data_IF_621270856639
#
_entry.id   IF_621270856639
#
_cell.length_a   1.000
_cell.length_b   1.000
_cell.length_c   1.000
_cell.angle_alpha   90.00
_cell.angle_beta   90.00
_cell.angle_gamma   90.00
#
_symmetry.space_group_name_H-M   'P 1'
#
loop_
_entity.id
_entity.type
_entity.pdbx_description
1 polymer ?
#
# COMPACT_ATOMS: atom_id res chain seq x y z
N UNK A 1 13.22 -2.58 22.88
CA UNK A 1 12.47 -1.52 23.36
C UNK A 1 13.17 -1.25 24.33
N UNK A 2 13.85 -1.63 25.93
CA UNK A 2 14.82 -1.19 27.22
C UNK A 2 15.87 -0.42 26.69
N UNK A 3 16.54 -0.39 26.12
CA UNK A 3 17.83 0.36 25.41
C UNK A 3 17.47 1.52 24.23
N UNK A 4 16.15 1.38 24.47
CA UNK A 4 15.44 2.42 23.10
C UNK A 4 14.60 3.72 23.92
N UNK A 5 13.81 3.17 25.36
CA UNK A 5 13.30 3.49 26.40
C UNK A 5 11.94 3.61 25.67
N UNK A 6 10.99 2.70 24.87
CA UNK A 6 10.15 2.81 24.46
C UNK A 6 8.67 2.24 25.02
N UNK A 7 8.29 2.66 25.65
CA UNK A 7 6.90 2.48 26.00
C UNK A 7 6.32 1.23 25.47
N UNK A 8 5.88 -0.11 26.14
CA UNK A 8 5.22 -0.79 25.31
C UNK A 8 3.97 -0.46 26.22
N UNK A 9 3.49 -0.13 26.52
CA UNK A 9 2.30 -0.23 27.79
C UNK A 9 0.97 -0.43 26.78
N UNK A 10 0.37 -1.13 26.51
CA UNK A 10 -1.14 -1.40 25.89
C UNK A 10 -0.85 -1.98 24.47
N UNK A 11 0.69 -2.57 24.58
CA UNK A 11 1.01 -3.00 22.98
C UNK A 11 1.14 -4.66 23.57
N UNK A 12 0.27 -5.25 22.96
CA UNK A 12 0.61 -6.62 22.49
C UNK A 12 1.67 -7.44 22.19
N UNK A 13 2.35 -7.98 22.52
CA UNK A 13 3.67 -8.40 21.61
C UNK A 13 2.99 -10.01 21.11
N UNK A 14 3.10 -10.49 20.09
CA UNK A 14 3.33 -11.85 19.49
C UNK A 14 4.33 -12.74 18.95
N UNK A 15 4.95 -13.53 20.00
CA UNK A 15 5.83 -14.35 19.39
C UNK A 15 5.00 -15.41 18.34
N UNK A 16 5.12 -15.41 17.33
CA UNK A 16 5.20 -16.76 15.97
C UNK A 16 4.87 -18.03 16.44
N UNK A 17 6.27 -18.41 17.50
CA UNK A 17 6.49 -19.70 18.33
C UNK A 17 5.21 -19.65 19.25
N UNK A 18 4.63 -19.08 20.01
CA UNK A 18 3.94 -19.15 20.71
C UNK A 18 2.56 -18.59 20.46
N UNK A 19 1.86 -18.49 19.46
CA UNK A 19 0.72 -17.92 19.15
C UNK A 19 -0.18 -19.03 19.08
N UNK A 20 -1.10 -18.94 20.17
CA UNK A 20 -2.26 -19.70 19.94
C UNK A 20 -2.96 -19.77 18.40
N UNK A 21 -3.49 -19.20 17.50
CA UNK A 21 -3.65 -19.09 16.51
C UNK A 21 -3.20 -19.09 15.18
N UNK A 22 -1.92 -20.15 15.65
CA UNK A 22 -0.79 -20.52 14.44
C UNK A 22 -1.65 -21.50 13.77
N UNK A 23 -1.83 -22.55 13.99
CA UNK A 23 -2.97 -23.36 13.47
C UNK A 23 -3.94 -22.86 12.29
N UNK A 24 -4.77 -21.65 13.03
CA UNK A 24 -5.58 -21.28 11.92
C UNK A 24 -4.77 -20.63 10.55
N UNK A 25 -3.76 -19.69 11.14
CA UNK A 25 -3.06 -18.87 10.14
C UNK A 25 -2.59 -19.98 9.27
N UNK A 26 -1.91 -21.02 9.71
CA UNK A 26 -1.15 -21.95 8.92
C UNK A 26 -2.30 -22.54 7.52
N UNK A 27 -3.52 -23.09 8.24
CA UNK A 27 -4.53 -23.40 7.57
C UNK A 27 -4.83 -21.94 6.56
N UNK A 28 -5.09 -20.55 6.55
CA UNK A 28 -5.55 -19.92 5.73
C UNK A 28 -4.27 -19.43 4.49
N UNK A 29 -2.88 -19.16 5.35
CA UNK A 29 -1.78 -19.48 4.16
C UNK A 29 -1.51 -20.12 3.27
N UNK A 30 -2.29 -21.92 3.78
CA UNK A 30 -2.44 -23.16 2.71
C UNK A 30 -3.62 -22.96 2.05
N UNK A 31 -4.86 -22.31 2.12
CA UNK A 31 -6.01 -22.44 1.79
C UNK A 31 -5.48 -21.01 0.44
N UNK A 32 -5.06 -19.89 0.93
CA UNK A 32 -4.60 -19.01 -0.02
C UNK A 32 -4.34 -19.03 -1.18
N UNK A 33 -2.90 -20.24 -0.84
CA UNK A 33 -1.82 -20.18 -1.90
C UNK A 33 -1.56 -21.82 -2.15
N UNK A 34 -2.69 -22.76 -1.93
CA UNK A 34 -2.60 -24.35 -2.50
C UNK A 34 -1.94 -24.31 -3.71
N UNK A 35 -2.76 -23.42 -4.44
CA UNK A 35 -2.90 -23.34 -5.70
C UNK A 35 -1.19 -22.95 -6.78
N UNK A 36 -0.46 -22.26 -6.00
CA UNK A 36 1.14 -22.40 -5.98
C UNK A 36 1.97 -22.83 -5.64
N UNK A 37 1.36 -24.38 -5.02
CA UNK A 37 2.00 -25.48 -4.50
C UNK A 37 2.81 -24.86 -2.99
N UNK A 38 1.61 -24.49 -2.46
CA UNK A 38 2.11 -24.23 -1.11
C UNK A 38 1.31 -25.34 0.12
N UNK A 39 2.56 -25.94 0.72
CA UNK A 39 1.66 -26.92 1.52
C UNK A 39 1.62 -26.76 3.12
N UNK A 40 0.81 -27.50 3.79
CA UNK A 40 0.35 -27.15 5.29
C UNK A 40 1.67 -26.98 5.91
N UNK A 41 2.52 -28.15 5.40
CA UNK A 41 4.45 -27.46 6.14
C UNK A 41 5.13 -26.40 5.84
N UNK A 42 4.93 -26.42 4.58
CA UNK A 42 5.48 -25.17 4.36
C UNK A 42 5.14 -23.63 4.71
N UNK A 43 3.97 -23.58 5.01
CA UNK A 43 3.22 -22.80 5.26
C UNK A 43 3.34 -22.13 6.66
N UNK A 44 3.23 -23.23 7.71
CA UNK A 44 4.25 -23.35 9.29
C UNK A 44 5.62 -22.90 8.68
N UNK A 45 6.22 -23.00 8.30
CA UNK A 45 7.65 -22.81 8.42
C UNK A 45 7.77 -21.45 7.87
N UNK A 46 7.36 -20.74 7.02
CA UNK A 46 7.02 -19.34 6.60
C UNK A 46 6.81 -18.56 7.69
N UNK A 47 5.30 -19.16 8.47
CA UNK A 47 5.09 -18.06 9.47
C UNK A 47 5.83 -18.24 10.35
N UNK A 48 6.79 -19.15 10.83
CA UNK A 48 7.78 -19.43 12.06
C UNK A 48 9.12 -18.49 11.80
N UNK A 49 9.35 -17.92 10.52
CA UNK A 49 10.67 -17.83 10.07
C UNK A 49 10.36 -16.51 9.64
N UNK A 50 9.29 -15.91 9.00
CA UNK A 50 8.68 -14.61 8.66
C UNK A 50 7.60 -14.11 8.93
N UNK A 51 8.39 -12.76 9.33
CA UNK A 51 7.40 -11.84 10.26
C UNK A 51 6.89 -11.10 9.66
N UNK A 52 7.34 -11.05 8.30
CA UNK A 52 6.63 -9.96 7.34
C UNK A 52 4.90 -10.68 7.08
N UNK A 53 5.25 -12.03 6.76
CA UNK A 53 4.34 -13.05 6.38
C UNK A 53 3.07 -12.83 7.27
N UNK A 54 3.71 -13.60 8.35
CA UNK A 54 2.96 -13.26 9.64
C UNK A 54 2.01 -12.37 10.05
N UNK A 55 2.20 -10.65 9.92
CA UNK A 55 1.84 -9.65 10.24
C UNK A 55 0.91 -9.74 8.78
N UNK A 56 1.18 -9.95 7.32
CA UNK A 56 0.29 -9.99 6.62
C UNK A 56 -0.69 -10.97 6.74
N UNK A 57 -0.56 -12.44 7.20
CA UNK A 57 -2.13 -13.48 7.49
C UNK A 57 -2.82 -12.85 9.07
N UNK A 58 -1.83 -12.14 9.96
CA UNK A 58 -2.80 -11.39 10.84
C UNK A 58 -4.25 -10.84 10.26
N UNK A 59 -3.82 -9.75 9.31
CA UNK A 59 -4.60 -8.75 8.35
C UNK A 59 -5.46 -9.38 7.25
N UNK A 60 -4.96 -10.48 7.16
CA UNK A 60 -6.14 -11.62 6.14
C UNK A 60 -7.21 -12.03 7.09
N UNK A 61 -6.55 -12.53 8.60
CA UNK A 61 -7.77 -13.15 9.20
C UNK A 61 -8.59 -12.00 10.35
N UNK A 62 -8.30 -11.10 9.87
CA UNK A 62 -8.99 -9.69 10.53
C UNK A 62 -8.64 -10.14 11.55
N UNK A 63 -7.52 -10.35 12.87
CA UNK A 63 -7.32 -9.89 13.85
C UNK A 63 -6.01 -8.58 13.93
N UNK A 64 -5.96 -8.28 13.01
CA UNK A 64 -5.35 -6.61 12.52
C UNK A 64 -6.07 -5.76 11.68
N UNK A 65 -6.29 -4.67 11.73
CA UNK A 65 -6.65 -3.36 10.84
C UNK A 65 -5.67 -3.38 9.26
N UNK A 66 -4.70 -3.28 10.00
CA UNK A 66 -3.24 -3.23 8.71
C UNK A 66 -2.03 -3.81 9.44
N UNK A 67 -0.91 -3.29 8.58
CA UNK A 67 0.33 -3.18 9.18
C UNK A 67 1.37 -2.26 8.74
N UNK A 68 2.19 -2.31 9.76
CA UNK A 68 3.17 -1.35 9.92
C UNK A 68 4.48 -2.15 9.50
N UNK A 69 5.63 -1.59 8.61
CA UNK A 69 6.69 -2.59 8.28
C UNK A 69 7.78 -1.87 7.06
N UNK A 70 8.72 -2.31 7.23
CA UNK A 70 9.61 -2.38 6.24
C UNK A 70 10.75 -1.67 6.66
N UNK A 71 11.28 -1.04 8.08
CA UNK A 71 12.23 -1.00 8.51
C UNK A 71 13.72 -2.14 8.47
N UNK A 72 13.88 -3.01 8.06
CA UNK A 72 14.55 -3.81 7.87
C UNK A 72 14.46 -4.59 6.68
N UNK A 73 13.66 -4.04 5.58
CA UNK A 73 13.41 -5.14 4.31
C UNK A 73 13.57 -4.26 3.48
N UNK A 74 13.76 -4.72 2.40
CA UNK A 74 13.75 -3.82 1.17
C UNK A 74 11.91 -3.92 0.37
N UNK A 75 11.28 -3.21 -0.29
CA UNK A 75 10.19 -2.65 -0.54
C UNK A 75 9.12 -4.22 -1.21
N UNK A 76 9.90 -4.48 -2.02
CA UNK A 76 9.52 -5.84 -2.47
C UNK A 76 9.36 -6.84 -1.53
N UNK A 77 10.01 -6.87 -0.33
CA UNK A 77 10.17 -8.11 0.72
C UNK A 77 8.44 -7.75 1.32
N UNK A 78 8.68 -6.43 1.41
CA UNK A 78 7.57 -5.86 1.91
C UNK A 78 6.32 -6.20 1.40
N UNK A 79 6.37 -6.12 0.33
CA UNK A 79 5.05 -6.01 -0.56
C UNK A 79 4.84 -6.83 -0.79
N UNK A 80 5.74 -7.93 -1.23
CA UNK A 80 5.30 -8.94 -1.96
C UNK A 80 4.76 -10.01 -1.36
N UNK A 81 4.50 -10.50 -0.13
CA UNK A 81 3.39 -11.00 0.85
C UNK A 81 2.04 -10.80 0.68
N UNK A 82 2.19 -8.97 0.83
CA UNK A 82 0.55 -8.37 0.97
C UNK A 82 0.03 -8.66 -0.29
N UNK A 83 1.00 -8.09 -2.09
CA UNK A 83 0.06 -8.88 -2.95
C UNK A 83 -0.41 -10.24 -3.00
N UNK A 84 0.41 -11.33 -2.89
CA UNK A 84 0.25 -12.67 -2.67
C UNK A 84 -0.99 -13.16 -1.87
N UNK A 85 -1.28 -12.55 -0.44
CA UNK A 85 -2.33 -12.83 0.47
C UNK A 85 -3.06 -11.78 0.44
N UNK A 86 -3.28 -10.75 0.74
CA UNK A 86 -4.69 -9.77 0.52
C UNK A 86 -5.29 -9.98 -0.58
N UNK A 87 -3.88 -9.37 -1.54
CA UNK A 87 -4.66 -8.80 -3.41
C UNK A 87 -4.73 -7.57 -2.84
N UNK A 88 -5.56 -6.97 -4.22
CA UNK A 88 -6.00 -5.68 -4.76
C UNK A 88 -7.40 -5.59 -4.31
N UNK A 89 -7.70 -4.48 -3.22
CA UNK A 89 -8.93 -4.68 -3.31
C UNK A 89 -10.65 -4.23 -4.41
N UNK A 90 -11.21 -5.32 -4.44
CA UNK A 90 -12.12 -5.04 -5.50
C UNK A 90 -12.39 -4.10 -7.03
N UNK A 91 -12.00 -4.29 -7.55
CA UNK A 91 -12.08 -3.34 -8.68
C UNK A 91 -11.07 -2.68 -9.14
N UNK A 92 -9.87 -2.52 -7.95
CA UNK A 92 -8.64 -1.96 -8.12
C UNK A 92 -7.15 -3.04 -9.22
N UNK A 93 -7.60 -2.46 -9.94
CA UNK A 93 -6.20 -2.89 -11.04
C UNK A 93 -5.02 -2.82 -10.76
N UNK A 94 -4.11 -1.63 -9.86
CA UNK A 94 -2.86 -1.33 -9.91
C UNK A 94 -2.61 -1.07 -8.69
N UNK A 95 -2.22 -1.92 -8.11
CA UNK A 95 -1.07 -1.02 -6.78
C UNK A 95 -0.31 0.46 -6.93
N UNK A 96 -0.78 1.43 -6.10
CA UNK A 96 0.28 2.39 -6.40
C UNK A 96 0.80 2.65 -4.89
N UNK A 97 1.35 3.23 -4.25
CA UNK A 97 1.64 4.11 -3.22
C UNK A 97 1.99 5.15 -3.14
N UNK A 98 1.65 5.90 -1.80
CA UNK A 98 1.53 7.26 -2.04
C UNK A 98 2.41 7.76 -0.69
N UNK A 99 2.52 9.02 -0.99
CA UNK A 99 3.25 9.76 0.72
C UNK A 99 1.87 11.06 0.88
N UNK A 100 1.42 10.63 2.35
CA UNK A 100 0.88 12.32 2.85
C UNK A 100 1.41 12.96 3.46
N UNK A 101 2.22 14.25 2.98
CA UNK A 101 2.36 15.41 3.41
C UNK A 101 2.08 16.18 3.66
N UNK A 102 3.12 16.85 5.08
CA UNK A 102 2.07 17.91 5.95
C UNK A 102 2.79 19.01 6.07
N UNK A 103 2.48 20.41 5.43
CA UNK A 103 3.37 21.50 5.01
C UNK A 103 3.09 22.27 6.37
N UNK A 104 3.90 22.73 7.57
CA UNK A 104 3.00 23.67 8.31
C UNK A 104 3.28 25.15 7.77
N UNK A 105 2.03 25.58 8.18
CA UNK A 105 1.50 27.45 7.86
C UNK A 105 1.45 27.40 6.37
N UNK A 106 0.94 26.25 6.13
CA UNK A 106 1.12 26.25 4.06
C UNK A 106 -0.67 26.32 4.01
N UNK A 107 -0.89 27.14 2.67
CA UNK A 107 -2.87 27.78 2.48
C UNK A 107 -2.84 26.92 1.45
N UNK A 108 -2.01 26.21 0.62
CA UNK A 108 -2.46 25.07 -0.24
C UNK A 108 -2.98 23.81 0.20
N UNK A 109 -3.44 23.23 -1.18
CA UNK A 109 -4.09 21.88 -0.36
C UNK A 109 -5.16 22.15 0.33
N UNK A 110 -5.40 20.71 1.31
CA UNK A 110 -6.17 20.97 2.58
C UNK A 110 -5.21 20.83 4.05
N UNK A 111 -5.28 22.76 3.97
CA UNK A 111 -4.23 23.40 5.10
C UNK A 111 -3.19 23.02 5.16
N UNK A 112 -2.04 22.70 4.11
CA UNK A 112 -0.80 22.35 4.24
C UNK A 112 -1.13 20.43 3.71
N UNK A 113 -2.24 20.02 3.44
CA UNK A 113 -2.26 18.45 3.74
C UNK A 113 -2.30 18.01 2.23
N UNK A 114 -1.19 16.95 1.75
CA UNK A 114 -1.42 16.97 0.35
C UNK A 114 -1.34 15.26 0.44
N UNK A 115 -1.60 14.86 -0.74
CA UNK A 115 -1.36 13.30 -0.75
C UNK A 115 -0.55 13.33 -2.52
N UNK A 116 1.00 12.83 -1.91
CA UNK A 116 1.44 12.39 -3.69
C UNK A 116 1.73 10.94 -4.17
N UNK A 117 1.16 11.03 -5.05
CA UNK A 117 1.10 9.29 -5.84
C UNK A 117 1.53 9.66 -7.25
N UNK A 118 2.03 8.76 -7.81
CA UNK A 118 3.08 7.43 -7.36
C UNK A 118 4.13 7.92 -6.47
N UNK A 119 4.23 7.24 -5.71
CA UNK A 119 5.68 7.55 -4.97
C UNK A 119 6.94 6.77 -5.41
N UNK A 120 6.91 5.83 -6.23
CA UNK A 120 7.88 4.83 -6.61
C UNK A 120 7.48 3.26 -6.62
N UNK A 121 6.40 3.13 -7.04
CA UNK A 121 6.11 2.03 -7.07
C UNK A 121 5.54 1.43 -8.36
N UNK A 122 5.72 2.65 -9.47
CA UNK A 122 5.36 2.87 -10.43
C UNK A 122 5.85 3.13 -11.54
N UNK A 123 6.89 2.52 -12.18
CA UNK A 123 8.06 3.69 -12.53
C UNK A 123 7.90 4.60 -13.75
N UNK A 124 6.85 3.61 -14.82
CA UNK A 124 6.70 4.54 -15.82
C UNK A 124 4.89 4.06 -16.37
N UNK A 125 3.79 4.35 -15.59
CA UNK A 125 2.81 4.28 -16.21
C UNK A 125 2.11 4.73 -17.00
N UNK A 126 1.60 4.16 -17.94
CA UNK A 126 0.51 4.53 -18.76
C UNK A 126 -0.48 5.27 -18.38
N UNK A 127 -1.49 6.14 -19.48
CA UNK A 127 -2.39 7.18 -19.42
C UNK A 127 -3.50 6.35 -18.92
N UNK A 128 -4.05 4.87 -19.06
CA UNK A 128 -5.27 3.95 -17.85
C UNK A 128 -4.47 3.83 -16.62
N UNK A 129 -3.02 3.78 -16.28
CA UNK A 129 -3.00 3.39 -15.07
C UNK A 129 -2.45 4.41 -14.30
N UNK A 130 -2.48 6.05 -14.92
CA UNK A 130 -2.39 7.18 -14.10
C UNK A 130 -3.45 7.00 -13.50
N UNK A 131 -4.70 7.35 -14.80
CA UNK A 131 -6.30 7.67 -14.28
C UNK A 131 -6.72 6.85 -12.88
N UNK A 132 -6.17 4.95 -13.11
CA UNK A 132 -6.29 4.45 -12.25
C UNK A 132 -5.65 5.19 -10.75
N UNK A 133 -4.83 5.51 -10.36
CA UNK A 133 -3.62 5.88 -9.64
C UNK A 133 -4.36 6.97 -9.17
N UNK A 134 -4.88 8.04 -9.83
CA UNK A 134 -5.42 9.48 -9.56
C UNK A 134 -6.62 9.04 -9.01
N UNK A 135 -8.11 8.01 -9.41
CA UNK A 135 -9.12 7.48 -8.87
C UNK A 135 -8.75 6.47 -7.42
N UNK A 136 -7.62 6.11 -7.30
CA UNK A 136 -7.55 5.66 -5.88
C UNK A 136 -6.68 6.44 -4.97
N UNK A 137 -5.98 7.11 -5.33
CA UNK A 137 -5.27 8.36 -4.64
C UNK A 137 -6.66 9.37 -4.16
N UNK A 138 -7.72 9.58 -4.81
CA UNK A 138 -8.54 10.18 -4.39
C UNK A 138 -9.08 9.72 -3.29
N UNK A 139 -10.21 8.49 -3.10
CA UNK A 139 -10.47 7.54 -2.62
C UNK A 139 -9.43 7.72 -1.22
N UNK A 140 -7.70 7.42 -1.10
CA UNK A 140 -7.05 7.35 0.18
C UNK A 140 -7.53 8.92 0.76
N UNK A 141 -7.20 10.06 -0.28
CA UNK A 141 -7.10 10.94 0.53
C UNK A 141 -8.30 11.46 1.28
N UNK A 142 -9.78 11.05 0.41
CA UNK A 142 -11.13 11.16 1.18
C UNK A 142 -11.14 10.17 2.96
N UNK A 143 -10.45 8.94 2.58
CA UNK A 143 -10.77 8.70 3.87
C UNK A 143 -9.79 8.63 4.80
N UNK A 144 -8.45 9.26 4.45
CA UNK A 144 -7.37 9.34 5.67
C UNK A 144 -7.40 10.93 5.87
N UNK A 145 -7.44 11.55 4.70
CA UNK A 145 -7.80 12.86 5.51
C UNK A 145 -9.08 13.83 5.23
N UNK A 146 -10.12 13.10 4.89
CA UNK A 146 -11.38 14.00 5.34
C UNK A 146 -12.09 14.94 4.82
N UNK A 147 -11.21 15.16 3.60
CA UNK A 147 -11.58 16.59 3.09
C UNK A 147 -11.92 15.98 1.12
N UNK A 148 -12.40 16.62 0.46
CA UNK A 148 -12.48 16.55 -0.88
C UNK A 148 -11.59 16.33 -1.58
N UNK A 149 -10.96 15.52 -2.28
CA UNK A 149 -9.90 15.70 -3.30
C UNK A 149 -9.81 16.41 -4.46
N UNK A 150 -9.07 17.34 -4.45
CA UNK A 150 -9.11 18.46 -6.06
C UNK A 150 -7.63 17.41 -6.22
N UNK A 151 -7.53 17.13 -7.57
CA UNK A 151 -6.19 16.25 -8.16
C UNK A 151 -5.83 17.18 -9.30
N UNK A 152 -3.95 17.51 -9.27
CA UNK A 152 -3.19 17.68 -10.31
C UNK A 152 -2.53 16.65 -10.72
N UNK A 153 -2.93 16.52 -12.30
CA UNK A 153 -2.08 15.54 -12.69
C UNK A 153 -0.70 16.02 -13.43
N UNK A 154 0.61 16.13 -13.18
CA UNK A 154 1.92 16.46 -13.40
C UNK A 154 2.23 16.59 -14.63
N UNK A 155 2.60 16.92 -15.40
CA UNK A 155 3.83 17.02 -16.55
C UNK A 155 5.26 18.04 -16.32
N UNK A 156 5.89 18.15 -17.23
CA UNK A 156 7.27 18.90 -17.40
C UNK A 156 6.01 20.10 -18.16
N UNK A 157 5.34 20.07 -19.01
CA UNK A 157 4.91 21.60 -19.88
C UNK A 157 3.60 22.12 -19.37
N UNK A 158 3.49 23.17 -19.03
CA UNK A 158 2.36 24.21 -18.63
C UNK A 158 1.52 23.81 -19.77
N UNK A 159 0.28 23.56 -19.13
CA UNK A 159 -0.80 23.98 -20.55
C UNK A 159 -0.39 24.20 -21.92
N UNK A 160 0.73 22.91 -22.17
CA UNK A 160 0.51 22.96 -24.16
C UNK A 160 1.75 23.85 -24.23
N UNK A 161 2.19 24.23 -23.25
CA UNK A 161 3.50 24.76 -23.71
C UNK A 161 5.14 23.85 -23.91
N UNK A 162 4.91 22.71 -24.14
CA UNK A 162 5.61 22.07 -24.98
C UNK A 162 4.46 20.14 -25.46
N UNK A 163 5.46 20.06 -26.42
CA UNK A 163 4.76 18.63 -26.82
C UNK A 163 6.06 17.70 -27.09
N UNK A 164 5.46 16.29 -26.02
CA UNK A 164 6.68 15.27 -25.92
C UNK A 164 5.51 14.36 -25.48
N UNK A 165 5.83 12.93 -25.91
CA UNK A 165 4.49 11.74 -25.52
C UNK A 165 4.81 12.12 -24.20
N UNK A 166 5.79 12.16 -23.36
CA UNK A 166 5.36 12.11 -21.50
C UNK A 166 4.29 13.24 -21.65
N UNK A 167 3.93 14.17 -22.17
CA UNK A 167 3.10 15.30 -21.62
C UNK A 167 1.69 14.59 -22.03
N UNK A 168 1.81 13.99 -23.85
CA UNK A 168 0.55 13.54 -24.06
C UNK A 168 -0.04 12.58 -23.59
N UNK A 169 1.02 11.88 -22.64
CA UNK A 169 0.48 10.94 -21.82
C UNK A 169 -0.73 10.95 -20.64
N UNK A 170 -0.20 12.65 -19.96
CA UNK A 170 -0.90 12.99 -18.91
C UNK A 170 -1.71 13.59 -19.25
N UNK A 171 -2.55 14.39 -20.88
CA UNK A 171 -3.24 14.87 -21.11
C UNK A 171 -4.31 13.84 -21.32
N UNK A 172 -3.89 12.51 -22.05
CA UNK A 172 -5.07 11.67 -22.27
C UNK A 172 -4.90 10.93 -20.75
N UNK A 173 -4.18 10.76 -19.60
CA UNK A 173 -4.71 10.14 -17.98
C UNK A 173 -5.85 11.40 -17.93
N UNK A 174 -5.95 12.60 -18.17
CA UNK A 174 -6.62 13.46 -17.61
C UNK A 174 -8.11 13.18 -18.19
N UNK A 175 -8.13 13.25 -19.53
CA UNK A 175 -9.57 13.02 -20.21
C UNK A 175 -10.21 11.71 -19.60
N UNK A 176 -9.29 10.04 -19.19
CA UNK A 176 -9.68 9.27 -19.02
C UNK A 176 -10.29 9.34 -17.60
N UNK A 177 -10.18 10.03 -16.31
CA UNK A 177 -9.89 10.34 -15.19
C UNK A 177 -11.18 11.39 -15.26
N UNK A 178 -12.34 11.84 -16.20
CA UNK A 178 -13.18 12.90 -16.56
C UNK A 178 -14.35 11.82 -16.76
N UNK A 179 -14.23 10.96 -17.60
CA UNK A 179 -15.09 9.94 -18.05
C UNK A 179 -15.82 8.98 -16.10
#
# INVERSE_FOLDING_TARGET
AGWLEVDLTGVRVIDPTKCEKLDEYVQLLYETRKHKGMTPEKARQILLTDNMTFGVIMVKANDADGMVAGACHATADTLRPALQILKTAPGVKLVSGFFILDVPNCEYGEHGTFLFADCGLNQDPTAEELAAIADTSAKSFKTLVGAKPIIAMLSHSTKGSAKHPLVDKVVKAVEIAHE
#
